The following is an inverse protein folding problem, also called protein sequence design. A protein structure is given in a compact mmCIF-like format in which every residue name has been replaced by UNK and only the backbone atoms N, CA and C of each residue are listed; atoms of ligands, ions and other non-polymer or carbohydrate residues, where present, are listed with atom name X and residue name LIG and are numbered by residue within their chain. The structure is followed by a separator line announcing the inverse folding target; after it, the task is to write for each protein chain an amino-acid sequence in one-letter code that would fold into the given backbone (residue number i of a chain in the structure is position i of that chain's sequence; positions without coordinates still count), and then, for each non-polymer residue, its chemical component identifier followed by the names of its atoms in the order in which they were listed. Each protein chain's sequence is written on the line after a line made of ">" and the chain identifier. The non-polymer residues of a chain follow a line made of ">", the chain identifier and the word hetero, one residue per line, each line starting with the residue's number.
data_IF_479462611296
#
_entry.id   IF_479462611296
#
_cell.length_a   1.000
_cell.length_b   1.000
_cell.length_c   1.000
_cell.angle_alpha   90.00
_cell.angle_beta   90.00
_cell.angle_gamma   90.00
#
_symmetry.space_group_name_H-M   'P 1'
#
loop_
_entity.id
_entity.type
_entity.pdbx_description
1 polymer ?
#
# COMPACT_ATOMS: atom_id res chain seq x y z
N UNK A 1 -11.29 2.60 -25.66
CA UNK A 1 -10.24 1.95 -25.30
C UNK A 1 -10.04 1.41 -23.38
N UNK A 2 -9.38 0.50 -23.89
CA UNK A 2 -10.12 -0.77 -23.24
C UNK A 2 -8.83 -0.36 -21.59
N UNK A 3 -10.06 -0.17 -20.67
CA UNK A 3 -8.79 0.49 -19.56
C UNK A 3 -8.50 -0.66 -18.92
N UNK A 4 -7.01 -0.76 -19.09
CA UNK A 4 -6.35 -1.70 -18.61
C UNK A 4 -6.24 -1.33 -16.88
N UNK A 5 -7.21 -2.36 -16.30
CA UNK A 5 -7.08 -2.22 -14.83
C UNK A 5 -6.18 -2.77 -14.40
N UNK A 6 -5.19 -2.11 -13.49
CA UNK A 6 -4.44 -2.37 -12.21
C UNK A 6 -4.89 -3.64 -11.61
N UNK A 7 -4.07 -4.48 -11.37
CA UNK A 7 -4.53 -5.43 -10.12
C UNK A 7 -3.50 -5.33 -8.79
N UNK A 8 -4.32 -4.36 -7.97
CA UNK A 8 -3.59 -3.99 -7.02
C UNK A 8 -3.77 -4.99 -5.72
N UNK A 9 -2.87 -5.34 -5.60
CA UNK A 9 -2.62 -5.87 -4.09
C UNK A 9 -2.00 -5.22 -2.88
N UNK A 10 -2.81 -5.28 -1.91
CA UNK A 10 -2.69 -4.11 -0.61
C UNK A 10 -2.70 -5.15 0.75
N UNK A 11 -1.43 -4.51 1.55
CA UNK A 11 -0.08 -4.92 1.98
C UNK A 11 0.19 -5.88 2.36
N UNK A 12 1.26 -6.95 1.64
CA UNK A 12 1.84 -7.92 2.56
C UNK A 12 2.64 -7.65 2.93
N UNK A 13 2.65 -8.44 4.41
CA UNK A 13 3.38 -8.56 5.27
C UNK A 13 4.64 -8.96 5.26
N UNK A 14 6.02 -7.72 5.04
CA UNK A 14 7.45 -8.56 5.13
C UNK A 14 7.53 -9.17 6.44
N UNK A 15 7.46 -9.44 7.42
CA UNK A 15 7.78 -10.23 8.47
C UNK A 15 7.72 -11.82 8.64
N UNK A 16 6.21 -12.37 7.62
CA UNK A 16 6.05 -13.04 7.52
C UNK A 16 6.05 -13.89 6.07
N UNK A 17 7.10 -13.30 5.22
CA UNK A 17 7.60 -13.59 3.73
C UNK A 17 9.23 -13.87 3.60
N UNK A 18 9.56 -15.39 3.02
CA UNK A 18 10.53 -15.73 2.61
C UNK A 18 10.69 -14.43 1.11
N UNK A 19 11.70 -13.90 1.42
CA UNK A 19 11.74 -12.63 -0.06
C UNK A 19 12.00 -13.56 -1.32
N UNK A 20 12.75 -14.82 -1.44
CA UNK A 20 12.71 -15.42 -2.81
C UNK A 20 11.34 -15.96 -3.19
N UNK A 21 11.02 -16.70 -2.44
CA UNK A 21 9.78 -17.26 -2.93
C UNK A 21 8.76 -16.56 -3.18
N UNK A 22 8.33 -14.67 -2.56
CA UNK A 22 7.84 -13.84 -2.65
C UNK A 22 7.94 -13.27 -4.29
N UNK A 23 9.62 -13.68 -4.12
CA UNK A 23 9.81 -12.60 -5.69
C UNK A 23 9.46 -13.87 -6.78
N UNK A 24 9.28 -14.90 -6.56
CA UNK A 24 8.71 -16.00 -7.54
C UNK A 24 7.65 -15.65 -7.64
N UNK A 25 6.61 -15.76 -7.08
CA UNK A 25 5.16 -15.94 -6.94
C UNK A 25 4.82 -14.64 -7.45
N UNK A 26 5.70 -13.32 -6.75
CA UNK A 26 5.30 -12.03 -7.77
C UNK A 26 5.84 -11.90 -9.36
N UNK A 27 6.42 -12.56 -9.55
CA UNK A 27 7.23 -12.93 -10.86
C UNK A 27 5.95 -13.73 -11.82
N UNK A 28 5.54 -14.63 -11.17
CA UNK A 28 4.95 -15.39 -12.27
C UNK A 28 3.54 -15.14 -12.06
N UNK A 29 2.42 -14.33 -10.99
CA UNK A 29 1.41 -13.24 -10.94
C UNK A 29 1.95 -12.38 -11.66
N UNK A 30 2.52 -11.26 -12.29
CA UNK A 30 2.69 -10.45 -13.14
C UNK A 30 2.62 -10.83 -14.27
N UNK A 31 3.45 -12.07 -14.69
CA UNK A 31 3.67 -12.84 -15.74
C UNK A 31 1.99 -12.98 -16.35
N UNK A 32 1.38 -13.60 -15.72
CA UNK A 32 -0.42 -13.88 -15.60
C UNK A 32 -0.97 -13.01 -15.76
N UNK A 33 -0.86 -11.66 -14.98
CA UNK A 33 -1.46 -10.74 -14.80
C UNK A 33 -1.46 -9.64 -16.49
N UNK A 34 -0.16 -10.06 -17.13
CA UNK A 34 0.38 -9.06 -18.48
C UNK A 34 1.12 -8.18 -17.50
N UNK A 35 1.87 -7.62 -16.90
CA UNK A 35 2.24 -6.72 -16.55
C UNK A 35 1.40 -5.47 -15.93
N UNK A 36 0.25 -5.97 -15.46
CA UNK A 36 -0.70 -5.24 -14.49
C UNK A 36 -0.49 -5.51 -12.96
N UNK A 37 0.36 -5.85 -12.61
CA UNK A 37 0.32 -6.08 -11.22
C UNK A 37 0.95 -5.07 -10.25
N UNK A 38 0.23 -4.64 -9.52
CA UNK A 38 0.76 -3.61 -8.30
C UNK A 38 0.29 -3.87 -6.91
N UNK A 39 1.83 -4.25 -6.80
CA UNK A 39 2.14 -5.26 -5.58
C UNK A 39 2.46 -4.11 -4.44
N UNK A 40 1.47 -4.21 -3.59
CA UNK A 40 1.95 -3.66 -1.72
C UNK A 40 2.52 -4.11 -1.05
N UNK A 41 3.50 -3.98 -0.22
CA UNK A 41 4.17 -4.45 0.83
C UNK A 41 4.40 -3.53 1.63
N UNK A 42 4.55 -4.14 3.11
CA UNK A 42 4.83 -3.58 5.13
C UNK A 42 5.46 -4.19 5.63
N UNK A 43 5.78 -3.76 6.59
CA UNK A 43 5.44 -4.43 7.61
C UNK A 43 5.02 -5.31 8.63
N UNK A 44 3.46 -4.68 8.15
CA UNK A 44 2.36 -5.23 8.68
C UNK A 44 1.68 -4.12 9.10
N UNK A 45 0.87 -4.53 10.32
CA UNK A 45 -0.21 -4.06 10.61
C UNK A 45 0.09 -4.20 12.10
N UNK A 46 -0.43 -4.00 13.54
CA UNK A 46 -0.39 -4.00 14.71
C UNK A 46 -1.11 -5.57 14.58
N UNK A 47 -0.98 -6.79 15.75
CA UNK A 47 -0.77 -8.30 15.22
C UNK A 47 -1.80 -8.58 16.46
N UNK A 48 -2.93 -9.51 16.52
CA UNK A 48 -3.26 -10.09 17.63
C UNK A 48 -2.16 -10.87 18.77
N UNK A 49 -1.65 -11.70 17.32
CA UNK A 49 -0.81 -12.71 17.58
C UNK A 49 0.56 -12.09 18.32
N UNK A 50 1.45 -12.05 19.58
CA UNK A 50 2.77 -11.56 20.37
C UNK A 50 3.52 -12.21 19.02
N UNK A 51 4.93 -11.71 18.31
CA UNK A 51 5.86 -12.28 17.59
C UNK A 51 4.82 -13.50 16.53
N UNK A 52 4.21 -13.60 15.71
CA UNK A 52 3.38 -14.10 14.95
C UNK A 52 4.15 -14.85 14.00
N UNK A 53 5.29 -14.25 13.34
CA UNK A 53 6.40 -14.23 12.62
C UNK A 53 7.23 -15.58 12.88
N UNK A 54 7.16 -15.29 14.46
CA UNK A 54 8.33 -16.89 14.47
C UNK A 54 7.45 -18.58 13.88
N UNK A 55 5.97 -18.43 14.20
CA UNK A 55 5.33 -19.65 13.58
C UNK A 55 5.97 -19.51 12.29
N UNK A 56 6.22 -18.61 11.52
CA UNK A 56 6.67 -19.09 10.24
C UNK A 56 8.06 -19.20 10.64
N UNK A 57 8.90 -19.25 11.21
CA UNK A 57 10.36 -19.53 11.77
C UNK A 57 11.27 -18.41 11.23
N UNK A 58 10.79 -17.49 11.45
CA UNK A 58 11.50 -15.85 11.21
C UNK A 58 12.14 -15.54 12.64
N UNK A 59 13.23 -14.93 12.60
CA UNK A 59 13.84 -14.14 13.42
C UNK A 59 14.54 -12.93 13.37
N UNK A 60 14.60 -11.96 13.78
CA UNK A 60 15.27 -10.93 13.98
C UNK A 60 16.57 -11.23 14.05
N UNK A 61 17.66 -10.91 13.36
CA UNK A 61 19.32 -10.77 13.70
C UNK A 61 18.98 -9.85 15.12
N UNK A 62 20.64 -10.39 15.55
CA UNK A 62 20.95 -10.13 16.86
C UNK A 62 21.15 -8.58 16.85
N UNK A 63 20.23 -7.95 17.38
CA UNK A 63 20.29 -6.21 17.96
C UNK A 63 19.10 -5.68 16.95
N UNK A 64 18.47 -6.33 16.22
CA UNK A 64 17.19 -6.40 15.26
C UNK A 64 15.93 -6.44 15.87
N UNK A 65 14.79 -5.22 15.62
CA UNK A 65 13.23 -5.85 15.53
C UNK A 65 12.42 -6.71 14.68
N UNK A 66 11.73 -6.23 14.80
CA UNK A 66 10.65 -7.73 13.83
C UNK A 66 10.40 -6.17 12.61
N UNK A 67 10.46 -5.05 13.03
CA UNK A 67 10.46 -3.98 11.67
C UNK A 67 11.82 -4.32 11.05
N UNK A 68 12.91 -3.95 11.46
CA UNK A 68 13.87 -4.19 10.83
C UNK A 68 14.58 -5.84 9.43
N UNK A 69 13.44 -6.38 10.65
CA UNK A 69 13.61 -7.40 9.61
C UNK A 69 12.83 -7.71 8.74
N UNK A 70 11.16 -7.19 8.73
CA UNK A 70 10.59 -7.09 7.67
C UNK A 70 11.46 -5.70 6.71
N UNK A 71 12.39 -4.69 7.00
CA UNK A 71 12.76 -4.59 6.18
C UNK A 71 13.86 -4.90 5.48
N UNK A 72 14.41 -5.25 5.79
CA UNK A 72 15.47 -6.52 5.42
C UNK A 72 14.95 -7.27 4.24
N UNK A 73 14.01 -8.01 4.23
CA UNK A 73 13.36 -8.79 3.64
C UNK A 73 12.45 -7.72 2.39
N UNK A 74 12.16 -6.57 2.86
CA UNK A 74 11.77 -6.08 1.17
C UNK A 74 12.91 -5.58 0.67
N UNK A 75 13.94 -5.29 1.06
CA UNK A 75 15.52 -5.14 0.43
C UNK A 75 16.11 -6.02 -0.54
N UNK A 76 15.45 -7.35 0.23
CA UNK A 76 16.28 -8.68 -0.51
C UNK A 76 15.20 -8.82 -1.81
N UNK A 77 13.87 -8.52 -1.11
CA UNK A 77 12.81 -8.77 -1.91
C UNK A 77 13.24 -7.86 -3.61
N UNK A 78 13.34 -6.37 -3.28
CA UNK A 78 13.83 -5.56 -4.12
C UNK A 78 14.88 -5.81 -5.27
N UNK A 79 15.54 -6.04 -4.83
CA UNK A 79 17.42 -6.83 -5.29
C UNK A 79 17.09 -7.34 -6.47
N UNK A 80 16.02 -9.19 -5.64
CA UNK A 80 15.88 -10.08 -6.90
C UNK A 80 14.99 -9.59 -8.08
N UNK A 81 13.98 -8.43 -7.45
CA UNK A 81 13.13 -7.78 -8.80
C UNK A 81 13.97 -7.38 -9.85
N UNK A 82 15.13 -7.19 -9.55
CA UNK A 82 15.86 -6.72 -10.46
C UNK A 82 16.43 -7.49 -12.36
N UNK A 83 16.46 -8.50 -11.84
CA UNK A 83 16.55 -9.49 -12.28
C UNK A 83 18.16 -10.35 -12.58
N UNK A 84 19.05 -9.59 -11.69
CA UNK A 84 20.43 -9.76 -11.77
C UNK A 84 20.92 -11.15 -11.23
N UNK A 85 21.53 -11.83 -12.09
CA UNK A 85 22.45 -13.16 -11.95
C UNK A 85 22.91 -13.18 -10.72
N UNK A 86 23.18 -13.71 -8.99
CA UNK A 86 23.15 -14.04 -7.92
C UNK A 86 23.91 -15.64 -7.65
N UNK A 87 23.28 -16.15 -7.87
CA UNK A 87 23.77 -17.99 -7.79
C UNK A 87 24.42 -18.37 -8.76
N UNK A 88 25.38 -19.13 -7.91
CA UNK A 88 26.11 -19.98 -9.27
C UNK A 88 25.91 -21.03 -9.26
N UNK A 89 25.87 -21.43 -10.87
CA UNK A 89 25.37 -22.66 -11.42
C UNK A 89 26.08 -23.76 -10.70
N UNK A 90 25.60 -24.98 -10.73
CA UNK A 90 25.94 -26.03 -10.32
C UNK A 90 27.30 -26.45 -11.75
N UNK A 91 27.98 -27.05 -11.61
CA UNK A 91 29.11 -27.15 -12.52
C UNK A 91 28.88 -28.79 -13.19
N UNK A 92 28.00 -29.23 -12.83
CA UNK A 92 27.61 -30.48 -13.42
C UNK A 92 26.44 -30.36 -13.65
N UNK A 93 25.04 -29.33 -14.17
CA UNK A 93 23.58 -29.82 -14.28
C UNK A 93 22.96 -30.56 -14.57
N UNK A 94 21.93 -30.91 -14.62
CA UNK A 94 21.50 -32.48 -15.70
C UNK A 94 20.83 -31.23 -16.69
N UNK A 95 20.61 -30.12 -16.83
CA UNK A 95 20.58 -29.69 -18.28
C UNK A 95 21.09 -28.67 -18.14
N UNK A 96 21.13 -27.79 -19.28
CA UNK A 96 22.33 -26.76 -20.02
C UNK A 96 22.10 -25.26 -19.13
N UNK A 97 22.76 -24.54 -18.25
CA UNK A 97 22.30 -23.13 -17.72
C UNK A 97 22.79 -22.03 -18.86
N UNK A 98 22.30 -21.17 -18.39
CA UNK A 98 22.84 -20.06 -19.51
C UNK A 98 24.38 -19.85 -18.18
N UNK A 99 25.21 -18.89 -19.38
CA UNK A 99 26.53 -18.59 -19.10
C UNK A 99 26.50 -17.62 -17.53
N UNK A 100 26.92 -17.47 -17.37
CA UNK A 100 27.22 -16.73 -15.88
C UNK A 100 26.52 -17.06 -14.42
N UNK A 101 25.94 -15.90 -13.84
CA UNK A 101 24.92 -16.15 -12.59
C UNK A 101 23.73 -16.20 -12.57
N UNK A 102 22.95 -17.40 -12.13
CA UNK A 102 21.86 -17.53 -12.55
C UNK A 102 20.99 -16.42 -11.23
N UNK A 103 20.23 -15.94 -12.33
CA UNK A 103 18.78 -14.77 -11.57
C UNK A 103 17.73 -15.46 -11.31
N UNK A 104 16.59 -15.66 -10.22
CA UNK A 104 15.46 -16.07 -9.83
C UNK A 104 14.77 -16.37 -11.01
N UNK A 105 14.00 -17.60 -11.38
CA UNK A 105 12.74 -17.06 -11.90
C UNK A 105 11.36 -17.73 -11.69
N UNK A 106 10.59 -17.28 -12.43
CA UNK A 106 10.02 -16.40 -13.47
C UNK A 106 10.23 -15.00 -12.94
N UNK A 107 11.26 -14.42 -14.01
CA UNK A 107 11.08 -12.79 -13.67
C UNK A 107 10.29 -12.14 -14.84
N UNK A 108 9.88 -10.97 -14.40
CA UNK A 108 8.80 -10.17 -14.79
C UNK A 108 9.37 -8.84 -14.40
N UNK A 109 9.67 -8.30 -16.28
CA UNK A 109 10.72 -7.14 -16.02
C UNK A 109 9.80 -5.67 -15.98
N UNK A 110 10.13 -4.81 -15.14
CA UNK A 110 9.67 -4.00 -15.02
C UNK A 110 8.33 -4.00 -13.66
N UNK A 111 8.45 -5.01 -13.36
CA UNK A 111 7.59 -5.48 -11.92
C UNK A 111 7.63 -4.50 -10.90
N UNK A 112 9.34 -4.47 -10.30
CA UNK A 112 10.05 -3.53 -9.41
C UNK A 112 9.53 -1.86 -9.70
N UNK A 113 9.27 -1.24 -10.63
CA UNK A 113 8.52 -0.60 -10.42
C UNK A 113 7.22 -0.06 -10.43
N UNK A 114 6.46 -1.11 -10.19
CA UNK A 114 5.17 -1.53 -9.39
C UNK A 114 5.03 -2.01 -7.66
N UNK A 115 6.09 -2.13 -7.41
CA UNK A 115 6.76 -2.29 -5.67
C UNK A 115 5.59 -1.12 -4.90
N UNK A 116 5.19 -1.01 -4.36
CA UNK A 116 4.40 0.10 -2.91
C UNK A 116 4.47 -0.26 -1.84
N UNK A 117 5.26 0.58 -0.99
CA UNK A 117 5.66 0.98 0.25
C UNK A 117 4.06 1.31 1.25
N UNK A 118 3.76 0.33 2.60
CA UNK A 118 2.17 0.89 3.28
C UNK A 118 3.43 1.70 4.15
N UNK A 119 3.15 2.74 4.31
CA UNK A 119 3.99 3.87 5.43
C UNK A 119 3.05 4.75 6.19
N UNK A 120 3.09 4.32 7.56
CA UNK A 120 2.83 4.83 8.67
C UNK A 120 3.43 5.96 9.06
N UNK A 121 4.73 6.15 9.02
CA UNK A 121 5.44 7.49 9.76
C UNK A 121 6.18 8.13 7.98
N UNK A 122 6.65 9.14 8.82
CA UNK A 122 7.59 10.27 7.25
C UNK A 122 8.63 9.58 7.21
N UNK A 123 9.65 8.65 8.50
CA UNK A 123 10.81 8.23 8.09
C UNK A 123 10.96 6.45 7.43
N UNK A 124 9.51 5.98 7.08
CA UNK A 124 9.35 4.56 6.55
C UNK A 124 9.20 5.48 4.91
N UNK A 125 8.05 6.48 4.80
CA UNK A 125 8.25 7.32 3.41
C UNK A 125 9.16 7.20 2.74
N UNK A 126 10.52 8.08 3.57
CA UNK A 126 11.54 8.29 2.86
C UNK A 126 12.34 7.21 2.23
N UNK A 127 12.20 6.32 3.33
CA UNK A 127 13.16 5.08 3.40
C UNK A 127 12.82 4.73 2.04
N UNK A 128 11.38 4.37 1.65
CA UNK A 128 10.73 4.10 0.68
C UNK A 128 11.38 4.57 -0.41
N UNK A 129 11.09 5.56 -0.27
CA UNK A 129 11.36 6.71 -1.55
C UNK A 129 13.19 6.34 -1.92
N UNK A 130 13.67 6.56 -1.38
CA UNK A 130 15.43 6.01 -1.42
C UNK A 130 15.45 4.84 -2.10
N UNK A 131 14.82 3.57 -1.74
CA UNK A 131 14.97 2.76 -2.70
C UNK A 131 13.65 2.50 -3.99
N UNK A 132 13.01 3.46 -4.18
CA UNK A 132 12.67 3.34 -5.49
C UNK A 132 11.26 2.71 -5.54
N UNK A 133 10.74 2.69 -4.19
CA UNK A 133 9.04 1.79 -4.16
C UNK A 133 7.98 3.60 -4.11
N UNK A 134 6.60 3.05 -4.83
CA UNK A 134 5.70 3.87 -4.64
C UNK A 134 4.96 4.03 -3.55
N UNK A 135 4.50 5.33 -3.05
CA UNK A 135 3.96 5.27 -1.78
C UNK A 135 2.81 4.79 -1.18
N UNK A 136 2.28 4.10 -0.21
CA UNK A 136 0.88 4.07 -0.16
C UNK A 136 1.32 4.53 1.32
N UNK A 137 0.44 5.59 1.52
CA UNK A 137 -0.05 6.67 3.19
C UNK A 137 -0.63 5.79 3.93
N UNK A 138 -0.65 5.24 5.04
CA UNK A 138 -1.65 4.18 5.50
C UNK A 138 -2.16 5.00 5.82
N UNK A 139 -3.40 4.16 6.28
CA UNK A 139 -4.40 4.39 6.88
C UNK A 139 -4.55 5.11 8.34
N UNK A 140 -3.63 5.21 9.18
CA UNK A 140 -3.30 5.67 10.18
C UNK A 140 -1.71 6.49 10.22
N UNK A 141 -1.09 6.98 10.93
CA UNK A 141 0.20 7.76 11.51
C UNK A 141 0.07 7.23 12.94
N UNK A 142 1.82 7.19 13.06
CA UNK A 142 2.12 6.94 14.12
C UNK A 142 3.10 7.57 14.75
N UNK A 143 2.85 8.86 14.08
CA UNK A 143 3.93 9.67 13.94
C UNK A 143 3.04 10.84 14.09
N UNK A 144 2.11 11.26 15.46
CA UNK A 144 1.17 12.18 15.32
C UNK A 144 1.30 13.41 15.98
N UNK A 145 0.88 14.90 14.91
CA UNK A 145 1.43 15.65 15.63
C UNK A 145 0.16 16.50 16.22
N UNK A 146 -1.03 16.02 16.01
CA UNK A 146 -1.98 16.97 16.31
C UNK A 146 -3.13 17.91 15.02
N UNK A 147 -2.53 17.56 14.29
CA UNK A 147 -3.09 18.45 13.07
C UNK A 147 -3.96 16.91 12.58
N UNK A 148 -5.07 17.44 11.67
CA UNK A 148 -6.14 16.42 10.93
C UNK A 148 -5.07 15.72 10.37
N UNK A 149 -5.75 14.49 10.30
CA UNK A 149 -4.85 13.16 9.45
C UNK A 149 -4.85 13.84 7.98
N UNK A 150 -5.77 14.22 7.26
CA UNK A 150 -5.07 14.36 5.84
C UNK A 150 -4.02 15.22 5.26
N UNK A 151 -3.88 16.46 6.37
CA UNK A 151 -2.75 17.29 6.69
C UNK A 151 -1.51 16.54 6.85
N UNK A 152 -1.61 15.66 7.80
CA UNK A 152 -0.32 14.89 8.10
C UNK A 152 0.08 13.81 6.92
N UNK A 153 -1.18 13.32 6.11
CA UNK A 153 -0.17 12.57 5.20
C UNK A 153 0.00 12.87 4.12
N UNK A 154 -0.55 14.36 3.95
CA UNK A 154 -0.43 15.45 2.74
C UNK A 154 1.28 16.15 2.89
N UNK A 155 1.47 16.01 4.52
CA UNK A 155 3.00 16.20 4.67
C UNK A 155 3.99 15.12 4.49
N UNK A 156 3.52 14.30 4.57
CA UNK A 156 4.59 12.53 4.51
C UNK A 156 4.83 12.79 3.17
N UNK A 157 3.34 12.81 1.83
CA UNK A 157 3.27 12.69 0.88
C UNK A 157 4.70 13.70 -0.39
N UNK A 158 4.47 15.05 0.38
CA UNK A 158 5.77 16.07 0.43
C UNK A 158 7.28 15.42 0.68
N UNK A 159 7.09 15.04 1.79
CA UNK A 159 8.83 14.67 2.52
C UNK A 159 8.97 13.74 1.58
N UNK A 160 8.06 12.23 1.22
CA UNK A 160 8.61 11.44 0.24
C UNK A 160 9.05 11.90 -1.00
N UNK A 161 8.02 12.62 -1.74
CA UNK A 161 8.73 13.21 -2.98
C UNK A 161 9.98 14.21 -3.12
N UNK A 162 10.41 14.63 -1.79
CA UNK A 162 11.47 15.06 -1.70
C UNK A 162 12.63 14.29 -2.00
N UNK A 163 12.68 13.09 -0.70
CA UNK A 163 13.61 12.02 -0.86
C UNK A 163 13.67 11.35 -1.76
N UNK A 164 12.51 11.20 -2.58
CA UNK A 164 13.12 11.03 -3.96
C UNK A 164 12.87 11.49 -4.87
N UNK A 165 13.70 13.08 -5.31
CA UNK A 165 13.62 13.72 -6.13
C UNK A 165 15.82 13.64 -5.73
N UNK A 166 15.85 13.77 -4.09
CA UNK A 166 17.37 13.37 -3.97
C UNK A 166 17.70 11.64 -4.13
N UNK A 167 17.00 11.11 -4.19
CA UNK A 167 17.67 9.90 -4.47
C UNK A 167 18.01 9.62 -6.27
N UNK A 168 17.63 10.42 -7.10
CA UNK A 168 17.54 10.67 -8.48
C UNK A 168 17.63 9.87 -9.20
N UNK A 169 16.08 9.16 -8.97
CA UNK A 169 15.31 8.46 -9.84
C UNK A 169 14.84 8.78 -11.08
N UNK A 170 14.98 7.81 -11.81
CA UNK A 170 14.75 8.62 -13.55
C UNK A 170 12.80 8.57 -13.49
N UNK A 171 12.09 7.60 -12.88
CA UNK A 171 10.92 7.82 -13.06
C UNK A 171 10.39 8.63 -12.47
N UNK A 172 9.20 9.17 -12.70
CA UNK A 172 8.10 9.88 -11.39
C UNK A 172 7.49 8.75 -10.80
N UNK A 173 7.48 8.95 -9.20
CA UNK A 173 6.91 8.68 -8.10
C UNK A 173 5.27 8.61 -8.63
N UNK A 174 4.90 7.61 -7.95
CA UNK A 174 3.33 7.20 -7.80
C UNK A 174 2.83 7.11 -6.43
N UNK A 175 1.78 7.83 -5.44
CA UNK A 175 1.64 8.45 -4.49
C UNK A 175 -0.45 7.41 -4.13
N UNK A 176 -0.38 6.88 -3.33
CA UNK A 176 -1.78 6.48 -2.87
C UNK A 176 -2.04 6.60 -1.63
N UNK A 177 -3.18 7.03 -1.62
CA UNK A 177 -3.70 7.42 -0.18
C UNK A 177 -5.24 6.34 -0.08
N UNK A 178 -5.75 6.02 1.26
CA UNK A 178 -7.36 4.92 1.41
C UNK A 178 -7.86 5.75 1.55
N UNK A 179 -9.24 5.72 1.51
CA UNK A 179 -10.33 6.28 2.08
C UNK A 179 -11.81 5.17 2.22
N UNK A 180 -12.24 5.61 3.39
CA UNK A 180 -13.85 5.19 3.79
C UNK A 180 -14.76 5.93 3.37
N UNK A 181 -15.34 5.81 1.74
CA UNK A 181 -16.63 6.55 1.47
C UNK A 181 -17.49 6.25 0.85
N UNK A 182 -18.76 6.87 1.63
CA UNK A 182 -19.95 6.23 1.73
C UNK A 182 -21.04 7.48 1.16
N UNK A 183 -21.45 7.46 0.07
CA UNK A 183 -22.55 8.32 -0.44
C UNK A 183 -24.14 8.32 -0.07
N UNK A 184 -24.49 8.49 1.10
CA UNK A 184 -26.13 8.16 1.05
C UNK A 184 -26.94 8.70 0.36
N UNK A 185 -27.77 7.72 -0.74
CA UNK A 185 -28.32 7.78 -1.54
C UNK A 185 -29.32 7.06 -1.22
N UNK A 186 -29.33 6.44 -0.34
CA UNK A 186 -30.62 5.20 -0.26
C UNK A 186 -31.08 5.16 1.53
N UNK A 187 -32.02 4.69 1.67
CA UNK A 187 -32.53 4.86 3.18
C UNK A 187 -31.67 3.89 3.95
N UNK A 188 -31.17 2.76 3.32
CA UNK A 188 -30.42 1.75 3.47
C UNK A 188 -28.67 2.22 3.64
N UNK A 189 -28.00 3.11 3.09
CA UNK A 189 -26.84 3.98 3.25
C UNK A 189 -27.05 4.90 4.56
N UNK A 190 -27.93 5.40 4.94
CA UNK A 190 -28.82 6.35 5.76
C UNK A 190 -28.13 5.66 7.37
N UNK A 191 -29.10 4.22 7.30
CA UNK A 191 -28.85 2.92 8.45
C UNK A 191 -27.71 2.81 8.97
N UNK A 192 -26.88 2.28 8.08
CA UNK A 192 -25.29 2.06 7.73
C UNK A 192 -24.45 2.62 8.43
N UNK A 193 -24.29 3.99 7.82
CA UNK A 193 -23.29 5.17 7.76
C UNK A 193 -23.87 6.60 8.31
N UNK A 194 -25.00 6.50 8.03
CA UNK A 194 -25.81 7.94 8.67
C UNK A 194 -24.92 8.74 9.93
N UNK A 195 -24.77 8.21 10.77
CA UNK A 195 -24.11 8.66 11.93
C UNK A 195 -21.93 8.32 11.63
N UNK A 196 -21.41 7.71 10.97
CA UNK A 196 -20.48 7.65 10.59
C UNK A 196 -19.75 9.20 10.25
N UNK A 197 -20.10 9.68 9.07
CA UNK A 197 -19.80 10.85 8.62
C UNK A 197 -19.14 12.64 9.68
N UNK A 198 -20.48 11.99 11.07
CA UNK A 198 -20.27 13.22 11.91
C UNK A 198 -19.36 13.21 12.85
N UNK A 199 -18.40 11.66 12.70
CA UNK A 199 -16.63 11.53 13.65
C UNK A 199 -15.83 12.23 12.73
N UNK A 200 -15.01 12.41 13.30
CA UNK A 200 -13.63 13.26 13.23
C UNK A 200 -12.93 12.34 13.19
N UNK A 201 -11.31 12.45 12.28
CA UNK A 201 -10.03 11.74 12.98
C UNK A 201 -9.96 11.44 14.30
N UNK A 202 -9.88 9.91 14.43
CA UNK A 202 -9.89 9.14 15.78
C UNK A 202 -8.22 9.23 16.09
N UNK A 203 -8.03 9.04 17.40
CA UNK A 203 -6.62 9.11 18.54
C UNK A 203 -6.63 7.70 19.16
N UNK A 204 -5.97 6.79 18.67
CA UNK A 204 -5.88 5.39 19.28
C UNK A 204 -4.49 4.55 19.92
N UNK A 205 -4.19 3.59 20.43
CA UNK A 205 -3.37 2.92 20.83
C UNK A 205 -3.00 2.13 19.51
N UNK A 206 -2.03 1.66 18.85
CA UNK A 206 -1.61 0.99 18.04
C UNK A 206 -1.01 -0.49 19.23
N UNK A 207 -0.16 -0.36 19.89
CA UNK A 207 0.53 -0.79 20.77
C UNK A 207 0.03 -0.12 22.34
N UNK A 208 1.16 -0.87 22.94
CA UNK A 208 1.43 -0.27 24.80
C UNK A 208 1.76 1.06 24.84
N UNK A 209 2.79 1.92 23.84
CA UNK A 209 3.19 2.89 23.88
C UNK A 209 2.93 3.76 22.74
N UNK A 210 2.85 3.23 21.22
CA UNK A 210 2.23 4.11 20.51
C UNK A 210 1.02 4.22 20.11
N UNK A 211 1.26 5.97 20.07
CA UNK A 211 0.00 6.70 19.92
C UNK A 211 -0.30 6.76 18.50
N UNK A 212 -1.69 6.23 17.53
CA UNK A 212 -1.58 6.61 16.32
C UNK A 212 -3.12 7.57 15.98
N UNK A 213 -3.07 8.00 14.75
CA UNK A 213 -3.78 8.59 14.35
C UNK A 213 -4.90 7.89 13.21
N UNK A 214 -6.08 7.66 13.52
CA UNK A 214 -6.46 7.14 12.05
C UNK A 214 -7.19 8.13 11.19
N UNK A 215 -8.59 7.99 10.25
CA UNK A 215 -8.46 9.22 9.28
C UNK A 215 -9.90 8.85 9.65
N UNK A 216 -11.08 9.79 9.49
CA UNK A 216 -12.28 9.42 9.18
C UNK A 216 -12.52 8.68 7.82
N UNK A 217 -14.25 8.46 8.32
CA UNK A 217 -15.37 8.04 7.34
C UNK A 217 -15.97 8.73 6.82
N UNK A 218 -15.93 9.39 5.74
CA UNK A 218 -16.32 10.27 4.54
C UNK A 218 -18.03 9.06 4.10
N UNK A 219 -19.13 9.49 5.51
CA UNK A 219 -19.79 9.40 4.96
C UNK A 219 -21.11 10.95 4.48
N UNK A 220 -22.10 11.37 3.87
CA UNK A 220 -22.75 12.23 3.52
C UNK A 220 -23.40 12.16 2.18
N UNK A 221 -24.62 12.73 2.03
CA UNK A 221 -25.26 12.87 0.71
C UNK A 221 -23.99 13.39 0.01
N UNK A 222 -24.33 13.08 -1.56
CA UNK A 222 -23.16 13.50 -2.93
C UNK A 222 -22.73 14.96 -3.02
N UNK A 223 -23.39 16.06 -2.60
CA UNK A 223 -22.82 17.47 -2.58
C UNK A 223 -22.28 17.51 -1.71
N UNK A 224 -22.09 17.18 -0.62
CA UNK A 224 -21.88 17.52 0.51
C UNK A 224 -20.36 16.63 0.66
N UNK A 225 -20.00 15.49 0.43
CA UNK A 225 -18.95 14.61 0.23
C UNK A 225 -18.33 14.78 -0.67
N UNK A 226 -18.78 15.47 -1.73
CA UNK A 226 -17.79 16.00 -3.22
C UNK A 226 -16.94 17.17 -2.62
N UNK A 227 -17.72 18.36 -1.65
CA UNK A 227 -17.01 19.58 -0.58
C UNK A 227 -16.37 18.79 0.26
N UNK A 228 -16.59 17.92 1.18
CA UNK A 228 -15.74 17.50 1.80
C UNK A 228 -14.33 16.75 1.52
N UNK A 229 -14.50 16.10 0.36
CA UNK A 229 -13.21 15.28 -0.56
C UNK A 229 -12.34 16.49 -1.14
N UNK A 230 -13.04 17.47 -1.55
CA UNK A 230 -12.10 18.39 -1.95
C UNK A 230 -10.98 19.64 -1.09
N UNK A 231 -11.80 19.35 0.27
CA UNK A 231 -11.01 19.64 0.84
C UNK A 231 -9.79 18.92 1.60
N UNK A 232 -9.68 17.53 1.36
CA UNK A 232 -8.67 16.50 1.74
C UNK A 232 -7.19 16.90 0.80
N UNK A 233 -6.86 17.46 1.66
CA UNK A 233 -5.20 17.66 1.25
C UNK A 233 -4.66 16.42 0.62
N UNK A 234 -4.87 15.50 1.37
CA UNK A 234 -3.87 13.88 0.94
C UNK A 234 -4.75 13.55 -0.27
N UNK A 235 -5.58 13.73 -0.95
CA UNK A 235 -6.33 13.06 -1.76
C UNK A 235 -5.96 13.70 -2.54
N UNK A 236 -5.60 15.46 -2.87
CA UNK A 236 -5.16 16.23 -3.60
C UNK A 236 -3.97 16.25 -4.48
N UNK A 237 -3.04 15.94 -3.46
CA UNK A 237 -2.38 15.24 -3.40
C UNK A 237 -1.58 13.84 -3.89
N UNK A 238 -2.22 13.00 -4.16
CA UNK A 238 -1.86 11.68 -4.28
C UNK A 238 -2.89 11.50 -5.83
N UNK A 239 -2.02 10.26 -6.24
CA UNK A 239 -2.13 9.80 -7.65
C UNK A 239 -2.99 8.91 -7.90
N UNK A 240 -3.37 7.96 -6.40
CA UNK A 240 -4.08 6.97 -6.89
C UNK A 240 -5.14 6.75 -5.37
N UNK A 241 -6.85 6.63 -5.30
CA UNK A 241 -7.55 7.03 -4.21
C UNK A 241 -7.50 4.96 -4.27
N UNK A 242 -7.48 4.76 -2.85
CA UNK A 242 -7.88 3.33 -2.94
C UNK A 242 -9.31 3.12 -1.74
N UNK A 243 -10.52 3.02 -2.59
CA UNK A 243 -11.47 2.73 -1.59
C UNK A 243 -11.75 1.46 -0.47
N UNK A 244 -11.77 1.88 0.40
CA UNK A 244 -12.39 0.75 1.90
C UNK A 244 -13.28 0.55 1.66
N UNK A 245 -13.91 -0.78 1.48
CA UNK A 245 -15.45 -1.20 1.48
C UNK A 245 -15.67 -1.93 2.26
N UNK A 246 -16.56 -2.15 3.17
CA UNK A 246 -17.01 -3.05 4.25
C UNK A 246 -17.65 -4.36 3.69
N UNK A 247 -16.46 -5.12 3.83
CA UNK A 247 -16.29 -6.86 3.39
C UNK A 247 -17.64 -7.62 4.11
N UNK A 248 -18.30 -6.83 5.40
CA UNK A 248 -19.17 -7.41 6.09
C UNK A 248 -20.78 -7.50 5.75
N UNK A 249 -20.69 -6.00 4.70
CA UNK A 249 -22.30 -5.81 4.09
C UNK A 249 -22.21 -6.88 2.71
N UNK A 250 -21.72 -7.75 2.17
CA UNK A 250 -21.52 -8.73 0.90
C UNK A 250 -21.60 -7.77 -0.01
N UNK A 251 -21.67 -8.74 -1.16
CA UNK A 251 -20.79 -8.01 -2.79
C UNK A 251 -21.99 -7.46 -3.13
N UNK A 252 -22.94 -7.47 -3.12
CA UNK A 252 -24.22 -6.48 -3.43
C UNK A 252 -24.20 -5.04 -2.96
N UNK A 253 -24.21 -5.34 -1.70
CA UNK A 253 -23.84 -3.22 -1.42
C UNK A 253 -22.79 -2.88 -1.55
N UNK A 254 -21.45 -3.75 -1.59
CA UNK A 254 -20.26 -3.15 -1.90
C UNK A 254 -20.26 -2.80 -3.75
N UNK A 255 -21.20 -2.99 -3.86
CA UNK A 255 -21.42 -2.94 -5.80
C UNK A 255 -21.95 -1.61 -5.70
N UNK A 256 -23.48 -1.57 -4.73
CA UNK A 256 -24.03 -0.20 -4.74
C UNK A 256 -23.18 0.88 -4.26
N UNK A 257 -22.66 0.81 -3.35
CA UNK A 257 -21.22 2.28 -3.00
C UNK A 257 -20.19 2.49 -4.25
N UNK A 258 -19.76 1.32 -5.02
CA UNK A 258 -19.26 1.78 -5.67
C UNK A 258 -19.76 1.97 -6.99
N UNK A 259 -21.29 1.91 -7.38
CA UNK A 259 -21.92 2.70 -8.17
C UNK A 259 -21.81 4.06 -7.86
N UNK A 260 -22.64 4.28 -6.61
CA UNK A 260 -23.27 5.73 -6.42
C UNK A 260 -21.99 6.42 -6.08
N UNK A 261 -20.46 6.13 -5.80
CA UNK A 261 -19.19 6.23 -5.39
C UNK A 261 -18.89 6.89 -7.48
N UNK A 262 -19.46 6.20 -8.10
CA UNK A 262 -18.75 6.79 -9.78
C UNK A 262 -20.00 7.24 -10.37
N UNK A 263 -20.88 6.94 -9.70
CA UNK A 263 -22.47 8.09 -10.72
C UNK A 263 -22.43 9.37 -9.82
N UNK A 264 -22.22 9.27 -8.86
CA UNK A 264 -22.47 10.92 -8.03
C UNK A 264 -21.26 11.79 -7.43
N UNK A 265 -20.11 11.09 -7.42
CA UNK A 265 -19.25 11.71 -6.90
C UNK A 265 -17.69 11.50 -7.70
N UNK A 266 -17.07 10.96 -8.01
CA UNK A 266 -16.23 10.67 -9.20
C UNK A 266 -16.23 11.47 -10.39
N UNK A 267 -17.26 11.78 -10.95
CA UNK A 267 -17.69 13.12 -11.99
C UNK A 267 -17.33 14.51 -11.45
N UNK A 268 -17.60 14.74 -10.47
CA UNK A 268 -17.35 16.22 -9.91
C UNK A 268 -16.24 16.12 -9.17
N UNK A 269 -15.71 15.16 -9.15
CA UNK A 269 -13.98 15.41 -8.28
C UNK A 269 -13.58 15.18 -9.61
N UNK A 270 -13.59 14.86 -10.69
CA UNK A 270 -12.65 14.62 -12.04
C UNK A 270 -11.97 13.33 -12.14
N UNK A 271 -12.31 12.54 -11.23
CA UNK A 271 -11.49 10.77 -11.05
C UNK A 271 -11.88 9.97 -12.19
N UNK A 272 -11.26 9.47 -12.63
CA UNK A 272 -10.95 8.49 -13.59
C UNK A 272 -10.86 6.71 -13.17
#
# INVERSE_FOLDING_TARGET
>A
GVQTCALPISVVDMRYENPHYMAEDAGAADLIAGGRLQLGISRGSPEQVIDGWRYFGYRPEDGQDDAEMGRRHAEIFLELLRGIGFAKPNPHPMFPNPPGLLRLEPHAEGLRSRIWWGAGSNATAEWAARLGMNLQSSTLKDDETGEAFHIQQAAQIRTYRAAWREAGHAREPRVSVSRSIFPLVSDLDHAYFGNSGERGDQIGLIDANTRAIFGRTYAAEPDLLVEQLRQDEAIAAADTLLLTVPNQLGVDYNAHVLEAILTHVAPALGWR
#
